data_IF_446156773382
#
_entry.id   IF_446156773382
#
_cell.length_a   1.000
_cell.length_b   1.000
_cell.length_c   1.000
_cell.angle_alpha   90.00
_cell.angle_beta   90.00
_cell.angle_gamma   90.00
#
_symmetry.space_group_name_H-M   'P 1'
#
loop_
_entity.id
_entity.type
_entity.pdbx_description
1 polymer ?
#
# COMPACT_ATOMS: atom_id res chain seq x y z
N UNK A 1 -31.39 2.46 -7.28
CA UNK A 1 -30.28 1.25 -7.68
C UNK A 1 -29.77 1.42 -8.53
N UNK A 2 -28.82 1.56 -8.90
CA UNK A 2 -28.74 0.59 -10.06
C UNK A 2 -27.81 -0.46 -9.77
N UNK A 3 -28.02 -1.65 -10.18
CA UNK A 3 -27.14 -2.88 -10.16
C UNK A 3 -25.89 -2.89 -10.61
N UNK A 4 -24.78 -3.02 -9.85
CA UNK A 4 -23.53 -2.84 -10.09
C UNK A 4 -23.33 -4.32 -10.32
N UNK A 5 -23.65 -5.08 -11.25
CA UNK A 5 -23.51 -6.05 -12.30
C UNK A 5 -22.50 -5.81 -13.45
N UNK A 6 -21.45 -5.20 -12.80
CA UNK A 6 -20.26 -4.60 -13.87
C UNK A 6 -19.15 -5.50 -13.23
N UNK A 7 -18.62 -6.77 -14.41
CA UNK A 7 -17.44 -7.81 -14.54
C UNK A 7 -16.63 -5.78 -15.03
N UNK A 8 -16.73 -5.29 -15.41
CA UNK A 8 -15.93 -3.65 -15.60
C UNK A 8 -15.13 -4.00 -14.62
N UNK A 9 -15.14 -3.89 -12.89
CA UNK A 9 -13.79 -3.38 -12.15
C UNK A 9 -13.12 -4.74 -12.14
N UNK A 10 -13.34 -5.57 -12.03
CA UNK A 10 -12.60 -6.88 -11.77
C UNK A 10 -11.48 -6.94 -13.07
N UNK A 11 -12.28 -6.59 -14.27
CA UNK A 11 -11.62 -6.82 -15.54
C UNK A 11 -10.54 -5.64 -15.56
N UNK A 12 -11.10 -4.48 -15.03
CA UNK A 12 -9.96 -3.30 -15.31
C UNK A 12 -8.88 -3.86 -14.36
N UNK A 13 -8.88 -4.22 -12.74
CA UNK A 13 -8.34 -4.52 -12.32
C UNK A 13 -7.02 -5.80 -12.82
N UNK A 14 -7.61 -6.50 -13.55
CA UNK A 14 -6.55 -7.08 -14.47
C UNK A 14 -5.85 -7.23 -14.97
N UNK A 15 -6.30 -5.87 -16.28
CA UNK A 15 -5.64 -5.41 -17.06
C UNK A 15 -4.76 -4.11 -16.58
N UNK A 16 -4.93 -3.87 -15.57
CA UNK A 16 -3.91 -3.04 -14.53
C UNK A 16 -2.47 -3.73 -14.15
N UNK A 17 -3.29 -4.85 -13.48
CA UNK A 17 -2.13 -5.85 -12.76
C UNK A 17 -1.43 -6.49 -14.41
N UNK A 18 -1.61 -6.30 -15.36
CA UNK A 18 -0.94 -7.05 -16.67
C UNK A 18 0.53 -5.92 -16.55
N UNK A 19 0.04 -4.98 -16.50
CA UNK A 19 0.86 -3.48 -16.64
C UNK A 19 1.90 -3.03 -15.68
N UNK A 20 1.17 -3.19 -14.47
CA UNK A 20 2.22 -3.11 -13.29
C UNK A 20 2.98 -4.24 -13.35
N UNK A 21 2.94 -5.61 -13.49
CA UNK A 21 3.57 -6.93 -13.74
C UNK A 21 4.98 -6.60 -14.89
N UNK A 22 4.42 -6.19 -15.53
CA UNK A 22 5.24 -5.49 -16.72
C UNK A 22 5.90 -4.85 -16.59
N UNK A 23 5.62 -4.01 -15.47
CA UNK A 23 6.39 -2.74 -15.31
C UNK A 23 7.48 -3.03 -13.92
N UNK A 24 7.64 -4.12 -13.81
CA UNK A 24 8.08 -4.94 -12.50
C UNK A 24 7.67 -4.45 -11.01
N UNK A 25 6.64 -3.57 -10.97
CA UNK A 25 5.95 -3.28 -9.87
C UNK A 25 5.40 -4.54 -8.72
N UNK A 26 5.71 -5.81 -8.76
CA UNK A 26 5.01 -6.96 -8.44
C UNK A 26 4.45 -6.76 -7.26
N UNK A 27 4.66 -5.96 -6.59
CA UNK A 27 3.85 -5.56 -5.24
C UNK A 27 2.55 -5.30 -5.81
N UNK A 28 2.29 -4.01 -6.50
CA UNK A 28 0.91 -3.47 -6.93
C UNK A 28 0.62 -4.22 -7.57
N UNK A 29 0.97 -5.02 -8.74
CA UNK A 29 0.48 -5.95 -9.47
C UNK A 29 -0.26 -7.52 -8.70
N UNK A 30 0.25 -8.34 -7.71
CA UNK A 30 -0.49 -8.22 -6.62
C UNK A 30 -1.48 -8.27 -5.75
N UNK A 31 -1.68 -7.02 -5.17
CA UNK A 31 -2.92 -6.24 -4.73
C UNK A 31 -3.85 -6.13 -5.79
N UNK A 32 -3.64 -5.98 -6.95
CA UNK A 32 -4.35 -5.59 -8.10
C UNK A 32 -5.15 -6.89 -8.28
N UNK A 33 -4.82 -8.42 -8.60
CA UNK A 33 -5.10 -9.38 -8.64
C UNK A 33 -6.20 -9.94 -7.20
N UNK A 34 -5.30 -9.96 -6.71
CA UNK A 34 -5.94 -9.89 -4.94
C UNK A 34 -7.47 -9.34 -4.93
N UNK A 35 -7.36 -8.09 -4.98
CA UNK A 35 -8.47 -7.19 -5.28
C UNK A 35 -9.29 -7.55 -6.14
N UNK A 36 -8.78 -7.86 -7.76
CA UNK A 36 -9.95 -8.72 -8.81
C UNK A 36 -10.59 -9.73 -8.63
N UNK A 37 -10.00 -10.76 -7.40
CA UNK A 37 -10.55 -11.82 -6.92
C UNK A 37 -11.29 -11.43 -5.61
N UNK A 38 -11.50 -10.57 -4.67
CA UNK A 38 -12.23 -9.80 -4.19
C UNK A 38 -13.51 -9.35 -4.62
N UNK A 39 -13.82 -8.70 -5.90
CA UNK A 39 -14.47 -8.47 -6.75
C UNK A 39 -15.67 -9.08 -7.79
N UNK A 40 -15.07 -10.68 -7.31
CA UNK A 40 -15.99 -11.81 -8.47
C UNK A 40 -15.34 -11.61 -9.55
N UNK A 41 -13.82 -11.42 -9.82
CA UNK A 41 -13.26 -12.27 -11.13
C UNK A 41 -13.97 -13.25 -11.67
N UNK A 42 -14.26 -13.16 -12.97
CA UNK A 42 -15.12 -14.56 -13.55
C UNK A 42 -14.06 -15.88 -13.22
N UNK A 43 -14.43 -16.93 -13.28
CA UNK A 43 -13.83 -18.16 -12.64
C UNK A 43 -13.42 -18.60 -14.24
N UNK A 44 -13.02 -18.20 -15.40
CA UNK A 44 -12.13 -18.73 -16.61
C UNK A 44 -10.88 -17.60 -16.73
N UNK A 45 -11.30 -17.15 -15.64
CA UNK A 45 -9.60 -15.67 -15.53
C UNK A 45 -9.31 -16.04 -14.07
N UNK A 46 -9.57 -16.46 -13.22
CA UNK A 46 -9.30 -16.71 -12.05
C UNK A 46 -7.86 -17.50 -12.19
N UNK A 47 -7.46 -18.53 -12.53
CA UNK A 47 -6.69 -19.22 -12.91
C UNK A 47 -5.14 -18.13 -13.54
N UNK A 48 -5.48 -17.30 -14.32
CA UNK A 48 -4.40 -16.50 -14.63
C UNK A 48 -4.24 -15.65 -13.56
N UNK A 49 -5.11 -14.90 -13.05
CA UNK A 49 -5.17 -14.31 -11.62
C UNK A 49 -3.78 -15.21 -10.49
N UNK A 50 -4.37 -16.30 -10.37
CA UNK A 50 -3.36 -16.74 -9.08
C UNK A 50 -1.72 -17.23 -9.88
N UNK A 51 -1.88 -17.65 -11.54
CA UNK A 51 -0.32 -17.43 -11.91
C UNK A 51 0.33 -16.52 -11.53
N UNK A 52 -0.43 -14.79 -12.01
CA UNK A 52 0.31 -13.69 -11.83
C UNK A 52 0.77 -13.56 -10.13
N UNK A 53 -0.57 -13.84 -9.21
CA UNK A 53 0.05 -13.61 -8.08
C UNK A 53 1.29 -14.91 -7.04
N UNK A 54 1.17 -15.98 -8.19
CA UNK A 54 2.41 -17.00 -7.82
C UNK A 54 3.72 -16.14 -7.97
N UNK A 55 3.61 -16.06 -9.43
CA UNK A 55 4.93 -15.39 -10.29
C UNK A 55 5.45 -14.28 -9.10
N UNK A 56 4.57 -13.07 -8.56
CA UNK A 56 4.88 -11.75 -7.60
C UNK A 56 5.26 -12.66 -6.81
N UNK A 57 4.64 -13.38 -6.47
CA UNK A 57 5.37 -13.88 -4.66
C UNK A 57 7.02 -14.33 -5.41
N UNK A 58 6.93 -14.82 -5.80
CA UNK A 58 8.59 -15.46 -6.39
C UNK A 58 9.44 -14.32 -6.34
N UNK A 59 8.78 -12.86 -7.52
CA UNK A 59 9.48 -12.08 -7.45
C UNK A 59 9.83 -11.18 -6.27
N UNK A 60 8.71 -11.35 -5.27
CA UNK A 60 8.77 -10.46 -3.88
C UNK A 60 9.52 -10.92 -2.37
N UNK A 61 10.32 -12.18 -3.21
CA UNK A 61 10.57 -13.23 -2.19
C UNK A 61 9.87 -13.64 -1.32
N UNK A 62 8.68 -13.98 -1.27
CA UNK A 62 7.68 -14.76 -0.65
C UNK A 62 7.51 -15.99 0.05
N UNK A 63 8.55 -16.58 -0.01
CA UNK A 63 8.48 -18.49 -0.29
C UNK A 63 7.41 -19.05 0.26
N UNK A 64 6.80 -18.70 1.00
CA UNK A 64 5.94 -19.40 1.89
C UNK A 64 4.72 -19.03 1.38
N UNK A 65 4.04 -18.06 0.89
CA UNK A 65 2.53 -17.77 -0.26
C UNK A 65 3.14 -18.17 -1.91
N UNK A 66 4.32 -17.91 -2.47
CA UNK A 66 4.51 -18.20 -3.81
C UNK A 66 4.41 -19.91 -3.69
N UNK A 67 4.96 -20.96 -2.70
CA UNK A 67 4.25 -22.67 -2.71
C UNK A 67 2.82 -22.66 -2.28
N UNK A 68 2.06 -21.81 -1.35
CA UNK A 68 0.71 -22.31 -1.38
C UNK A 68 -0.10 -21.55 -2.69
N UNK A 69 0.60 -20.46 -3.53
CA UNK A 69 -0.67 -19.84 -4.82
C UNK A 69 0.05 -21.03 -5.95
N UNK A 70 1.37 -21.54 -5.89
CA UNK A 70 1.14 -22.14 -7.29
C UNK A 70 0.75 -23.71 -6.77
N UNK A 71 0.84 -24.45 -5.40
CA UNK A 71 0.04 -25.16 -5.07
C UNK A 71 -1.93 -25.13 -5.60
N UNK A 72 -2.40 -24.19 -5.21
CA UNK A 72 -3.16 -23.47 -6.14
C UNK A 72 -3.88 -23.81 -7.70
N UNK A 73 -2.22 -23.23 -7.92
CA UNK A 73 -2.27 -23.08 -9.81
C UNK A 73 -2.41 -24.60 -10.12
N UNK A 74 -1.35 -25.49 -9.18
CA UNK A 74 -1.04 -27.06 -9.78
C UNK A 74 -2.76 -27.57 -9.67
N UNK A 75 -3.71 -27.30 -8.58
CA UNK A 75 -4.41 -28.10 -8.27
C UNK A 75 -5.88 -27.81 -9.85
N UNK A 76 -5.64 -26.17 -10.01
CA UNK A 76 -6.68 -25.36 -10.69
C UNK A 76 -6.06 -25.90 -12.14
N UNK A 77 -4.72 -26.70 -12.54
CA UNK A 77 -4.38 -27.11 -13.92
C UNK A 77 -4.87 -28.01 -14.32
N UNK A 78 -4.88 -28.98 -13.28
CA UNK A 78 -5.83 -30.68 -13.26
C UNK A 78 -7.06 -30.39 -13.67
N UNK A 79 -7.85 -29.58 -12.82
CA UNK A 79 -9.04 -29.36 -13.35
C UNK A 79 -9.73 -28.70 -14.51
N UNK A 80 -8.58 -28.09 -14.86
CA UNK A 80 -9.23 -27.89 -16.29
C UNK A 80 -8.35 -28.61 -17.73
N UNK A 81 -8.21 -29.62 -17.10
CA UNK A 81 -6.99 -30.47 -18.22
C UNK A 81 -5.92 -30.16 -18.91
N UNK A 82 -5.30 -28.81 -18.22
CA UNK A 82 -4.14 -28.44 -18.81
C UNK A 82 -2.70 -29.06 -18.23
N UNK A 83 -2.20 -30.06 -18.39
CA UNK A 83 -1.17 -30.92 -18.39
C UNK A 83 -0.01 -29.96 -18.15
N UNK A 84 0.59 -29.34 -19.35
CA UNK A 84 1.63 -28.30 -19.52
C UNK A 84 1.69 -27.26 -18.33
N UNK A 85 0.93 -26.65 -18.04
CA UNK A 85 0.52 -25.95 -16.86
C UNK A 85 0.99 -26.54 -15.35
N UNK A 86 0.37 -27.35 -15.64
CA UNK A 86 0.33 -28.52 -14.29
C UNK A 86 1.80 -28.56 -13.91
N UNK A 87 2.13 -29.33 -15.17
CA UNK A 87 3.54 -30.12 -14.88
C UNK A 87 4.92 -28.51 -14.57
N UNK A 88 4.99 -27.10 -14.92
CA UNK A 88 5.30 -26.77 -14.82
C UNK A 88 5.03 -26.01 -13.51
N UNK A 89 3.86 -25.81 -12.81
CA UNK A 89 3.63 -25.69 -11.75
C UNK A 89 4.37 -26.30 -10.29
N UNK A 90 4.36 -27.90 -10.62
CA UNK A 90 4.79 -28.90 -10.05
C UNK A 90 6.39 -29.22 -9.66
N UNK A 91 6.88 -28.53 -11.23
CA UNK A 91 8.70 -28.29 -11.71
C UNK A 91 9.11 -26.79 -10.41
N UNK A 92 8.40 -25.81 -10.22
CA UNK A 92 8.65 -24.58 -9.75
C UNK A 92 8.59 -25.22 -8.32
N UNK A 93 7.42 -25.88 -7.79
CA UNK A 93 7.41 -26.41 -6.65
C UNK A 93 8.67 -27.24 -5.94
N UNK A 94 9.03 -27.94 -6.81
CA UNK A 94 10.21 -28.79 -6.17
C UNK A 94 11.59 -27.89 -5.96
N UNK A 95 11.50 -27.26 -7.09
CA UNK A 95 12.83 -26.28 -7.11
C UNK A 95 12.54 -24.50 -7.15
N UNK A 96 11.71 -24.34 -5.83
CA UNK A 96 11.25 -22.51 -5.30
C UNK A 96 12.16 -21.84 -5.06
N UNK A 97 13.37 -22.57 -4.31
CA UNK A 97 14.76 -21.50 -4.23
C UNK A 97 15.01 -21.15 -4.95
N UNK A 98 15.71 -22.14 -6.62
CA UNK A 98 16.12 -21.23 -8.08
C UNK A 98 14.99 -20.21 -8.82
N UNK A 99 13.96 -20.32 -7.98
CA UNK A 99 12.99 -19.13 -8.71
C UNK A 99 12.67 -18.05 -7.98
N UNK A 100 13.40 -17.84 -6.57
CA UNK A 100 13.51 -16.64 -6.12
C UNK A 100 14.42 -15.51 -6.58
N UNK A 101 13.30 -14.75 -6.62
CA UNK A 101 14.39 -13.45 -6.68
C UNK A 101 15.24 -12.88 -5.71
N UNK A 102 16.36 -12.00 -5.12
CA UNK A 102 16.90 -11.66 -4.45
C UNK A 102 15.82 -10.21 -3.79
N UNK A 103 15.97 -9.83 -2.46
CA UNK A 103 15.04 -8.90 -2.03
C UNK A 103 15.25 -7.87 -2.56
N UNK A 104 14.51 -6.79 -3.43
CA UNK A 104 14.41 -5.50 -3.47
C UNK A 104 14.51 -4.93 -1.79
N UNK A 105 14.56 -4.54 -1.08
CA UNK A 105 14.12 -3.80 -0.29
C UNK A 105 12.78 -3.24 0.44
N UNK A 106 12.00 -3.60 0.97
CA UNK A 106 10.74 -2.69 0.66
C UNK A 106 10.96 -1.51 0.89
N UNK A 107 10.97 -0.46 0.62
CA UNK A 107 10.96 0.98 1.17
C UNK A 107 9.69 1.27 2.09
N UNK A 108 9.85 0.62 3.52
CA UNK A 108 8.68 1.17 4.59
C UNK A 108 10.01 2.07 4.94
N UNK A 109 8.71 3.17 4.67
CA UNK A 109 10.42 4.52 4.84
C UNK A 109 9.60 4.69 7.01
N UNK A 110 10.53 4.14 7.57
CA UNK A 110 10.70 4.07 8.89
C UNK A 110 10.55 5.59 9.59
N UNK A 111 10.47 6.22 10.96
CA UNK A 111 10.16 7.33 11.01
C UNK A 111 11.60 7.88 11.22
N UNK A 112 12.31 9.08 10.70
CA UNK A 112 14.37 9.44 11.09
C UNK A 112 14.37 9.39 12.29
N UNK A 113 15.40 8.69 12.47
CA UNK A 113 15.91 8.63 13.67
C UNK A 113 16.28 9.87 14.52
N UNK A 114 16.43 10.58 15.50
CA UNK A 114 16.39 11.61 15.98
C UNK A 114 17.43 11.54 16.44
N UNK A 115 18.39 12.68 16.88
CA UNK A 115 19.60 12.47 16.62
C UNK A 115 20.12 12.37 18.20
N UNK A 116 20.99 12.12 18.81
CA UNK A 116 21.22 11.66 20.02
C UNK A 116 19.88 10.95 20.75
N UNK A 117 18.99 10.44 19.98
CA UNK A 117 18.15 9.54 20.40
C UNK A 117 16.85 10.23 21.11
N UNK A 118 15.66 9.77 21.57
CA UNK A 118 14.67 10.50 21.84
C UNK A 118 14.70 10.53 23.62
N UNK A 119 13.89 11.99 23.73
CA UNK A 119 14.05 12.19 24.91
C UNK A 119 12.74 11.83 25.91
N UNK A 120 13.43 11.53 27.19
CA UNK A 120 12.22 10.76 28.33
C UNK A 120 11.50 12.05 28.57
N UNK A 121 11.61 12.85 28.45
CA UNK A 121 10.91 14.20 29.09
C UNK A 121 9.98 14.90 28.29
N UNK A 122 10.49 14.49 26.77
CA UNK A 122 9.46 15.31 25.68
C UNK A 122 9.30 14.11 24.24
N UNK A 123 8.31 13.48 24.47
CA UNK A 123 8.13 12.24 23.18
C UNK A 123 8.70 12.78 21.80
N UNK A 124 8.87 12.59 21.38
CA UNK A 124 9.15 12.39 19.94
C UNK A 124 10.27 13.48 19.15
N UNK A 125 10.97 14.12 20.17
CA UNK A 125 12.12 14.59 20.36
C UNK A 125 13.04 14.51 20.69
N UNK A 126 14.45 14.73 20.20
CA UNK A 126 15.95 14.31 20.41
C UNK A 126 16.20 14.92 21.64
N UNK A 127 17.08 14.27 22.46
CA UNK A 127 17.69 14.20 23.74
C UNK A 127 18.56 15.64 23.85
N UNK A 128 19.05 15.60 22.92
CA UNK A 128 19.48 17.30 22.54
C UNK A 128 18.72 18.57 22.93
N UNK A 129 18.03 18.62 22.89
CA UNK A 129 16.93 19.24 23.38
C UNK A 129 15.91 19.34 24.60
N UNK A 130 15.64 20.37 24.56
CA UNK A 130 14.87 20.90 26.23
C UNK A 130 13.51 21.48 26.21
N UNK A 131 12.96 21.45 26.80
CA UNK A 131 11.87 22.79 27.02
C UNK A 131 12.09 23.57 27.86
N UNK A 132 11.79 24.89 27.96
CA UNK A 132 11.98 25.60 28.71
C UNK A 132 10.83 26.61 28.89
N UNK A 133 10.39 27.61 29.99
CA UNK A 133 9.55 28.30 30.51
C UNK A 133 10.06 29.90 30.67
N UNK A 134 9.74 30.83 30.23
CA UNK A 134 9.72 32.37 30.35
C UNK A 134 8.23 33.05 30.20
N UNK A 135 8.52 34.20 31.22
CA UNK A 135 7.13 35.14 31.34
C UNK A 135 7.00 35.58 30.12
N UNK A 136 8.01 36.20 29.36
CA UNK A 136 7.42 36.91 27.84
C UNK A 136 7.05 35.75 26.92
N UNK A 137 7.58 34.73 26.51
CA UNK A 137 7.65 33.44 25.43
C UNK A 137 6.61 32.85 26.45
N UNK A 138 6.34 31.96 27.13
CA UNK A 138 5.70 31.18 27.93
C UNK A 138 6.53 29.72 27.53
N UNK A 139 6.48 28.74 27.25
CA UNK A 139 7.18 27.25 26.60
C UNK A 139 7.62 27.76 24.97
N UNK A 140 8.94 27.62 25.66
CA UNK A 140 10.10 27.20 24.76
C UNK A 140 10.88 26.00 24.10
N UNK A 141 11.52 25.33 23.36
CA UNK A 141 12.53 24.47 22.64
C UNK A 141 13.69 25.54 22.64
N UNK A 142 14.82 24.69 23.60
CA UNK A 142 16.57 25.20 23.70
C UNK A 142 17.04 23.78 23.35
N UNK A 143 18.08 24.10 21.98
CA UNK A 143 19.32 23.24 22.02
C UNK A 143 20.34 22.99 23.78
N UNK A 144 20.41 22.01 23.99
CA UNK A 144 21.28 21.83 25.12
C UNK A 144 22.81 21.81 24.62
N UNK A 145 23.35 21.67 23.57
CA UNK A 145 24.56 21.37 22.65
C UNK A 145 24.35 22.53 21.35
N UNK A 146 25.99 22.26 20.74
CA UNK A 146 25.33 22.61 19.28
C UNK A 146 25.22 21.57 17.73
N UNK A 147 24.29 22.04 17.49
CA UNK A 147 23.24 20.73 16.95
C UNK A 147 24.18 20.93 15.13
N UNK A 148 24.44 19.60 14.68
CA UNK A 148 25.23 19.13 13.60
C UNK A 148 23.90 19.66 12.11
N UNK A 149 24.46 20.01 10.75
CA UNK A 149 23.48 20.31 9.78
C UNK A 149 23.06 19.28 9.48
N UNK A 150 21.35 18.70 9.59
CA UNK A 150 20.72 17.88 8.78
C UNK A 150 20.06 17.26 9.88
N UNK A 151 20.97 17.17 11.46
CA UNK A 151 20.07 16.91 12.58
C UNK A 151 18.82 16.68 12.46
N UNK A 152 17.81 15.31 12.69
CA UNK A 152 16.68 15.45 12.82
C UNK A 152 16.30 15.53 14.46
N UNK A 153 15.74 16.81 14.96
CA UNK A 153 15.44 17.20 16.38
C UNK A 153 14.14 16.76 16.86
N UNK A 154 12.91 16.66 16.39
CA UNK A 154 11.97 16.33 16.70
C UNK A 154 10.89 15.95 15.19
N UNK A 155 10.43 14.65 15.67
CA UNK A 155 9.47 13.81 14.36
C UNK A 155 8.37 13.27 15.20
N UNK A 156 7.34 13.87 15.11
CA UNK A 156 5.72 13.37 15.37
C UNK A 156 4.70 13.28 14.40
N UNK A 157 4.01 12.42 14.77
CA UNK A 157 2.82 12.12 14.05
C UNK A 157 1.83 13.38 14.08
N UNK A 158 0.95 13.51 13.10
CA UNK A 158 0.28 14.64 12.99
C UNK A 158 -1.21 14.28 13.93
N UNK A 159 -1.48 15.52 14.71
CA UNK A 159 -2.81 15.08 15.53
C UNK A 159 -3.58 14.81 15.06
N UNK A 160 -3.82 15.69 13.39
CA UNK A 160 -4.93 15.41 12.54
C UNK A 160 -4.46 16.24 11.53
N UNK A 161 -4.19 15.67 10.61
CA UNK A 161 -4.29 16.20 9.01
C UNK A 161 -5.29 15.99 7.86
N UNK A 162 -5.40 16.89 7.09
CA UNK A 162 -6.50 16.93 5.89
C UNK A 162 -5.46 16.87 4.66
N UNK A 163 -5.63 16.17 3.60
CA UNK A 163 -4.99 16.58 2.09
C UNK A 163 -5.79 17.75 1.57
N UNK A 164 -4.62 18.83 1.50
CA UNK A 164 -5.24 19.96 0.56
C UNK A 164 -6.08 19.95 -0.94
N UNK A 165 -6.92 20.07 -1.09
CA UNK A 165 -7.96 19.89 -2.57
C UNK A 165 -6.82 19.84 -3.73
N UNK A 166 -5.94 20.66 -4.22
CA UNK A 166 -5.03 20.88 -5.06
C UNK A 166 -4.68 19.47 -5.81
N UNK A 167 -4.77 18.92 -4.48
CA UNK A 167 -3.93 17.20 -4.16
C UNK A 167 -4.83 15.68 -3.65
N UNK A 168 -5.77 16.06 -4.12
CA UNK A 168 -6.64 14.45 -4.47
C UNK A 168 -6.85 14.03 -5.06
N UNK A 169 -6.55 14.34 -6.82
CA UNK A 169 -6.60 14.12 -8.08
C UNK A 169 -5.27 12.84 -8.04
N UNK A 170 -4.04 12.94 -6.99
CA UNK A 170 -2.47 12.77 -6.85
C UNK A 170 -2.16 12.34 -6.02
N UNK A 171 -2.30 12.40 -4.77
CA UNK A 171 -1.91 11.69 -3.42
C UNK A 171 -2.96 11.25 -2.95
N UNK A 172 -2.73 9.93 -2.16
CA UNK A 172 -3.43 9.28 -1.26
C UNK A 172 -3.92 9.95 -0.12
N UNK A 173 -5.43 9.89 -0.42
CA UNK A 173 -5.81 10.58 0.95
C UNK A 173 -5.57 10.52 2.42
N UNK A 174 -5.09 9.41 3.11
CA UNK A 174 -4.47 8.96 3.97
C UNK A 174 -2.78 9.13 4.39
N UNK A 175 -1.95 8.46 3.55
CA UNK A 175 -0.82 8.79 3.49
C UNK A 175 -0.08 9.97 2.70
N UNK A 176 -0.97 10.57 2.34
CA UNK A 176 -0.38 11.83 1.24
C UNK A 176 0.72 11.42 0.34
N UNK A 177 1.24 10.39 0.08
CA UNK A 177 2.01 9.68 -1.10
C UNK A 177 1.85 9.90 -2.43
N UNK A 178 1.97 10.41 -3.46
CA UNK A 178 1.55 10.06 -4.84
C UNK A 178 1.27 8.93 -5.52
N UNK A 179 0.11 9.17 -6.00
CA UNK A 179 -0.59 8.17 -6.29
C UNK A 179 0.49 7.78 -8.09
N UNK A 180 0.67 6.15 -7.73
CA UNK A 180 1.15 5.51 -9.03
C UNK A 180 -0.03 4.47 -8.97
N UNK A 181 -0.68 4.03 -8.11
CA UNK A 181 -1.97 3.24 -8.21
C UNK A 181 -3.47 3.34 -7.59
N UNK A 182 -4.00 3.73 -7.97
CA UNK A 182 -5.67 4.54 -7.64
C UNK A 182 -6.08 2.51 -6.89
N UNK A 183 -6.37 2.94 -5.68
CA UNK A 183 -8.09 2.49 -5.04
C UNK A 183 -8.83 3.68 -4.71
N UNK A 184 -9.70 3.51 -5.34
CA UNK A 184 -10.92 4.38 -5.22
C UNK A 184 -12.00 3.99 -3.90
N UNK A 185 -12.60 4.79 -3.22
CA UNK A 185 -13.74 5.15 -2.26
C UNK A 185 -14.95 4.21 -3.34
N UNK A 186 -15.32 3.18 -2.25
CA UNK A 186 -16.42 2.68 -2.84
C UNK A 186 -18.09 3.28 -2.79
N UNK A 187 -17.99 4.59 -2.41
CA UNK A 187 -18.99 5.41 -2.61
C UNK A 187 -18.96 6.62 -2.95
N UNK A 188 -17.70 7.71 -3.31
CA UNK A 188 -17.94 8.62 -4.07
C UNK A 188 -16.48 8.73 -4.84
N UNK A 189 -16.57 9.31 -6.00
CA UNK A 189 -15.28 9.59 -6.60
C UNK A 189 -14.68 10.66 -6.27
N UNK A 190 -14.62 11.19 -5.29
CA UNK A 190 -13.74 12.32 -5.10
C UNK A 190 -12.48 12.50 -4.25
N UNK A 191 -12.19 11.01 -3.86
CA UNK A 191 -10.96 10.60 -3.11
C UNK A 191 -10.13 9.49 -3.92
N UNK A 192 -9.20 9.24 -3.33
CA UNK A 192 -7.85 7.99 -4.42
C UNK A 192 -7.23 7.72 -2.66
N UNK A 193 -6.91 6.27 -2.89
CA UNK A 193 -5.66 5.92 -2.07
C UNK A 193 -4.97 4.78 -2.69
N UNK A 194 -3.31 4.63 -2.43
CA UNK A 194 -2.32 4.28 -3.06
C UNK A 194 -3.11 2.06 -2.57
N UNK A 195 -3.51 2.38 -1.74
CA UNK A 195 -3.53 0.49 -1.46
C UNK A 195 -4.82 0.58 -0.41
N UNK A 196 -5.20 -0.85 -0.30
CA UNK A 196 -6.51 -1.22 0.18
C UNK A 196 -6.35 -1.04 1.90
N UNK A 197 -5.16 -1.12 2.21
CA UNK A 197 -4.64 -0.75 3.75
C UNK A 197 -5.21 0.54 4.12
N UNK A 198 -4.45 1.56 2.91
CA UNK A 198 -4.50 3.07 3.36
C UNK A 198 -6.07 3.76 3.21
N UNK A 199 -7.06 2.31 2.14
CA UNK A 199 -8.68 2.96 1.98
C UNK A 199 -9.06 2.64 3.40
N UNK A 200 -9.11 1.71 3.95
CA UNK A 200 -9.31 0.92 5.40
C UNK A 200 -9.20 2.35 6.15
N UNK A 201 -7.84 2.66 6.66
CA UNK A 201 -7.29 3.41 7.29
C UNK A 201 -7.93 4.87 6.91
N UNK A 202 -8.08 5.37 6.02
CA UNK A 202 -8.87 6.38 5.83
C UNK A 202 -10.65 6.85 5.70
N UNK A 203 -10.70 5.37 6.11
CA UNK A 203 -12.19 5.29 6.48
C UNK A 203 -12.79 5.92 7.73
N UNK A 204 -11.69 5.79 8.91
CA UNK A 204 -12.03 6.24 9.87
C UNK A 204 -12.62 7.46 9.84
N UNK A 205 -11.95 8.34 9.30
CA UNK A 205 -12.81 10.32 9.12
C UNK A 205 -13.55 10.16 8.04
N UNK A 206 -12.75 9.59 6.67
CA UNK A 206 -13.42 9.90 5.15
C UNK A 206 -15.11 9.76 5.40
N UNK A 207 -15.33 8.33 6.39
CA UNK A 207 -16.76 8.16 6.28
C UNK A 207 -17.92 8.81 6.32
N UNK A 208 -17.33 10.28 7.22
CA UNK A 208 -18.03 11.19 7.48
C UNK A 208 -18.17 11.91 6.92
N UNK A 209 -17.11 12.27 5.91
CA UNK A 209 -16.89 13.49 4.85
C UNK A 209 -17.70 12.93 3.66
N UNK A 210 -17.47 11.75 3.54
CA UNK A 210 -17.87 11.13 2.09
C UNK A 210 -19.13 11.66 1.43
N UNK A 211 -19.99 11.89 2.12
CA UNK A 211 -21.46 12.54 1.43
C UNK A 211 -21.48 13.41 1.31
N UNK A 212 -20.36 14.61 1.89
CA UNK A 212 -20.61 16.02 1.85
C UNK A 212 -19.68 16.38 0.75
N UNK A 213 -18.39 15.14 0.29
CA UNK A 213 -17.58 15.81 -0.78
C UNK A 213 -17.54 16.37 -2.11
N UNK A 214 -19.01 16.16 -2.26
CA UNK A 214 -19.07 16.78 -3.68
C UNK A 214 -19.57 18.51 -3.10
N UNK A 215 -19.77 18.67 -2.03
CA UNK A 215 -20.33 19.97 -2.22
C UNK A 215 -19.25 20.95 -1.26
N UNK A 216 -17.66 20.07 -1.33
CA UNK A 216 -17.37 21.08 -1.01
C UNK A 216 -15.88 21.11 -1.63
N UNK A 217 -16.07 20.57 -3.10
CA UNK A 217 -15.20 20.71 -4.12
C UNK A 217 -15.93 21.78 -5.41
N UNK A 218 -16.92 22.45 -5.02
CA UNK A 218 -17.98 23.41 -5.57
C UNK A 218 -18.24 24.13 -4.92
N UNK A 219 -17.55 25.04 -4.92
CA UNK A 219 -17.90 26.61 -5.06
C UNK A 219 -16.75 27.76 -5.84
#
# INVERSE_FOLDING_TARGET
SIPLCSSSLPLSLRTRCKVMFASQDYKSALEDAQLALKHKLPDELKLEAYIVMSECYLKMNDKEKARISWTIVSKMAELVQNTDLKTKADSILSNLHEHLSPSKDDTSVDPPELYEGESRAIPGTSSAMSMRRSKDKGRYMVANERLPVGAILTSEEPYASVLNFDKQNNHCLHCYTRLKRVVPCPTCSGVAYCSAPCANAGQVYHQWECQFMELMIGS
#
